data_IF_075659157083
#
_entry.id   IF_075659157083
#
_cell.length_a   1.000
_cell.length_b   1.000
_cell.length_c   1.000
_cell.angle_alpha   90.00
_cell.angle_beta   90.00
_cell.angle_gamma   90.00
#
_symmetry.space_group_name_H-M   'P 1'
#
loop_
_entity.id
_entity.type
_entity.pdbx_description
1 polymer ?
#
# COMPACT_ATOMS: atom_id res chain seq x y z
N UNK A 1 60.25 -31.99 -9.36
CA UNK A 1 58.99 -31.85 -8.60
C UNK A 1 58.55 -30.57 -8.85
N UNK A 2 58.66 -29.24 -9.96
CA UNK A 2 57.52 -28.64 -10.12
C UNK A 2 56.07 -28.43 -11.02
N UNK A 3 55.93 -29.01 -11.59
CA UNK A 3 54.57 -29.52 -12.30
C UNK A 3 53.39 -29.63 -11.36
N UNK A 4 53.62 -30.38 -10.42
CA UNK A 4 52.69 -30.64 -9.64
C UNK A 4 51.71 -29.75 -8.59
N UNK A 5 53.03 -28.42 -8.35
CA UNK A 5 52.58 -27.33 -7.79
C UNK A 5 51.58 -26.01 -8.55
N UNK A 6 52.03 -26.03 -9.83
CA UNK A 6 51.39 -25.20 -10.94
C UNK A 6 50.12 -25.63 -10.64
N UNK A 7 49.54 -26.99 -10.95
CA UNK A 7 48.20 -27.63 -11.41
C UNK A 7 47.41 -27.38 -9.59
N UNK A 8 48.06 -27.09 -9.20
CA UNK A 8 47.28 -26.48 -7.46
C UNK A 8 46.72 -25.54 -7.90
N UNK A 9 47.59 -24.84 -7.60
CA UNK A 9 47.35 -23.18 -7.54
C UNK A 9 46.27 -22.82 -8.85
N UNK A 10 46.05 -23.45 -9.89
CA UNK A 10 45.04 -22.95 -11.01
C UNK A 10 44.05 -23.66 -10.24
N UNK A 11 43.90 -24.41 -9.92
CA UNK A 11 42.51 -25.50 -9.22
C UNK A 11 41.74 -24.58 -8.07
N UNK A 12 42.85 -23.97 -6.76
CA UNK A 12 42.52 -23.40 -5.82
C UNK A 12 41.70 -22.09 -6.24
N UNK A 13 42.07 -21.73 -7.27
CA UNK A 13 41.36 -20.55 -8.28
C UNK A 13 40.75 -20.55 -8.90
N UNK A 14 40.04 -21.48 -9.10
CA UNK A 14 39.03 -21.96 -9.85
C UNK A 14 37.82 -22.26 -8.69
N UNK A 15 38.60 -22.81 -7.72
CA UNK A 15 37.65 -23.42 -6.31
C UNK A 15 36.66 -22.14 -5.70
N UNK A 16 37.79 -20.61 -5.31
CA UNK A 16 37.32 -19.97 -4.97
C UNK A 16 36.58 -18.89 -5.87
N UNK A 17 36.39 -18.78 -7.06
CA UNK A 17 35.48 -18.43 -8.25
C UNK A 17 34.31 -18.93 -8.08
N UNK A 18 34.12 -20.08 -8.05
CA UNK A 18 32.98 -21.36 -7.92
C UNK A 18 32.38 -20.71 -6.55
N UNK A 19 32.99 -20.86 -5.49
CA UNK A 19 32.46 -20.21 -3.70
C UNK A 19 32.16 -18.91 -4.07
N UNK A 20 32.70 -17.88 -4.78
CA UNK A 20 32.02 -16.88 -5.06
C UNK A 20 30.51 -16.70 -6.03
N UNK A 21 30.59 -17.09 -7.22
CA UNK A 21 29.56 -17.41 -7.64
C UNK A 21 28.31 -18.21 -6.27
N UNK A 22 28.77 -19.38 -5.85
CA UNK A 22 27.88 -20.04 -5.08
C UNK A 22 27.23 -18.83 -3.82
N UNK A 23 27.78 -18.32 -3.20
CA UNK A 23 27.57 -16.84 -2.37
C UNK A 23 26.80 -15.77 -3.09
N UNK A 24 27.20 -15.48 -4.37
CA UNK A 24 26.49 -14.66 -4.70
C UNK A 24 24.65 -15.43 -5.25
N UNK A 25 24.47 -16.50 -5.54
CA UNK A 25 22.98 -17.22 -5.99
C UNK A 25 22.31 -17.12 -4.80
N UNK A 26 23.42 -17.96 -3.61
CA UNK A 26 22.70 -17.65 -2.35
C UNK A 26 22.21 -16.45 -1.96
N UNK A 27 23.00 -15.10 -1.96
CA UNK A 27 22.30 -14.43 -1.54
C UNK A 27 21.12 -13.53 -2.81
N UNK A 28 21.14 -14.09 -3.93
CA UNK A 28 20.01 -13.94 -5.35
C UNK A 28 18.93 -14.52 -4.34
N UNK A 29 18.96 -15.78 -4.43
CA UNK A 29 17.70 -16.61 -3.54
C UNK A 29 17.36 -16.74 -2.36
N UNK A 30 17.86 -15.50 -1.11
CA UNK A 30 17.33 -15.26 -0.37
C UNK A 30 16.96 -13.41 -0.76
N UNK A 31 16.89 -13.35 -1.40
CA UNK A 31 16.23 -11.98 -1.75
C UNK A 31 15.19 -12.08 -2.89
N UNK A 32 15.09 -12.94 -3.71
CA UNK A 32 13.83 -13.42 -4.44
C UNK A 32 12.52 -14.04 -3.56
N UNK A 33 13.32 -14.89 -2.46
CA UNK A 33 12.62 -15.53 -1.28
C UNK A 33 12.02 -14.56 -0.74
N UNK A 34 12.70 -13.59 0.23
CA UNK A 34 12.03 -12.30 0.45
C UNK A 34 10.79 -11.61 -0.36
N UNK A 35 11.15 -11.38 -1.22
CA UNK A 35 10.10 -10.42 -2.44
C UNK A 35 9.42 -11.18 -2.53
N UNK A 36 9.35 -12.61 -2.99
CA UNK A 36 8.19 -13.59 -3.35
C UNK A 36 6.96 -13.25 -1.49
N UNK A 37 7.73 -13.44 -0.38
CA UNK A 37 6.49 -13.80 0.74
C UNK A 37 5.72 -12.36 1.07
N UNK A 38 6.63 -10.94 0.71
CA UNK A 38 5.72 -9.75 0.45
C UNK A 38 5.30 -9.53 -0.29
N UNK A 39 5.28 -10.40 -1.29
CA UNK A 39 3.70 -10.30 -2.07
C UNK A 39 2.87 -11.21 -1.77
N UNK A 40 3.22 -12.10 -1.29
CA UNK A 40 1.99 -13.30 -0.71
C UNK A 40 1.44 -12.80 0.27
N UNK A 41 1.91 -11.70 0.82
CA UNK A 41 1.53 -10.78 2.14
C UNK A 41 0.55 -9.92 1.74
N UNK A 42 0.88 -9.18 0.53
CA UNK A 42 0.32 -8.68 0.11
C UNK A 42 -1.04 -8.52 -1.03
N UNK A 43 -1.08 -9.84 -1.41
CA UNK A 43 -2.11 -10.71 -2.09
C UNK A 43 -3.37 -10.92 -0.93
N UNK A 44 -3.12 -11.91 -0.04
CA UNK A 44 -3.96 -11.47 1.73
C UNK A 44 -4.46 -10.10 2.12
N UNK A 45 -4.26 -9.30 1.43
CA UNK A 45 -4.80 -7.92 2.50
C UNK A 45 -5.53 -7.66 0.81
N UNK A 46 -5.64 -7.86 -0.42
CA UNK A 46 -6.33 -7.06 -1.48
C UNK A 46 -7.80 -7.94 -1.52
N UNK A 47 -8.02 -9.13 -0.41
CA UNK A 47 -9.10 -9.67 -0.59
C UNK A 47 -10.05 -8.50 0.23
N UNK A 48 -9.85 -7.07 0.14
CA UNK A 48 -11.17 -5.84 0.53
C UNK A 48 -11.70 -6.11 -0.70
N UNK A 49 -13.46 -7.12 -0.80
CA UNK A 49 -13.94 -7.01 -2.04
C UNK A 49 -14.48 -5.40 -2.74
N UNK A 50 -15.26 -5.29 -3.37
CA UNK A 50 -15.30 -4.02 -3.52
C UNK A 50 -16.51 -3.49 -2.53
N UNK A 51 -16.11 -2.53 -1.77
CA UNK A 51 -16.85 -2.61 -0.50
C UNK A 51 -16.87 -0.90 -1.51
N UNK A 52 -18.09 -0.69 -1.63
CA UNK A 52 -19.00 0.61 -2.36
C UNK A 52 -19.61 0.91 -3.28
N UNK A 53 -20.40 -0.49 -3.99
CA UNK A 53 -21.19 -0.30 -4.72
C UNK A 53 -22.81 -0.59 -4.32
N UNK A 54 -23.21 -0.70 -3.22
CA UNK A 54 -24.10 -0.96 -2.53
C UNK A 54 -24.23 0.19 -0.79
N UNK A 55 -23.36 1.20 -0.62
CA UNK A 55 -23.75 1.82 0.01
C UNK A 55 -24.69 2.93 -0.60
N UNK A 56 -25.86 2.24 -0.39
CA UNK A 56 -27.26 2.78 -0.05
C UNK A 56 -26.90 4.73 1.10
N UNK A 57 -26.36 5.51 0.38
CA UNK A 57 -26.77 6.50 1.57
C UNK A 57 -27.72 6.41 2.50
N UNK A 58 -27.46 6.19 3.86
CA UNK A 58 -29.36 6.05 4.50
C UNK A 58 -30.09 6.96 3.95
N UNK A 59 -30.98 6.48 4.37
CA UNK A 59 -32.35 7.38 3.61
C UNK A 59 -32.54 8.90 4.48
N UNK A 60 -31.93 8.56 5.63
CA UNK A 60 -32.05 10.26 6.30
C UNK A 60 -31.22 11.24 5.74
N UNK A 61 -30.94 11.00 4.55
CA UNK A 61 -30.14 12.29 3.19
C UNK A 61 -31.09 12.11 2.56
N UNK A 62 -32.26 11.43 2.31
CA UNK A 62 -33.32 11.49 1.32
C UNK A 62 -33.82 13.31 1.55
N UNK A 63 -33.78 14.19 0.78
CA UNK A 63 -33.86 15.37 0.94
C UNK A 63 -35.17 15.77 0.67
N UNK A 64 -35.99 15.11 1.65
CA UNK A 64 -37.25 16.03 2.51
C UNK A 64 -37.08 17.06 2.49
N UNK A 65 -37.61 18.11 1.61
CA UNK A 65 -37.98 19.65 2.22
C UNK A 65 -36.99 20.26 3.67
N UNK A 66 -35.95 19.69 3.86
CA UNK A 66 -34.93 20.41 5.04
C UNK A 66 -34.85 22.17 4.47
N UNK A 67 -35.50 22.75 5.18
CA UNK A 67 -35.86 24.29 5.13
C UNK A 67 -34.02 24.49 5.76
N UNK A 68 -33.27 24.36 6.16
CA UNK A 68 -32.25 24.18 7.22
C UNK A 68 -30.95 23.55 6.44
N UNK A 69 -29.74 24.17 6.20
CA UNK A 69 -29.14 23.95 5.58
C UNK A 69 -28.08 22.93 7.01
N UNK A 70 -26.97 22.32 6.03
CA UNK A 70 -26.24 21.08 7.10
C UNK A 70 -25.82 21.89 8.17
N UNK A 71 -24.92 23.09 8.24
CA UNK A 71 -24.87 24.16 8.94
C UNK A 71 -25.39 24.39 10.31
N UNK A 72 -27.23 24.91 9.72
CA UNK A 72 -27.88 24.86 10.57
C UNK A 72 -28.54 24.02 11.67
N UNK A 73 -28.49 22.93 10.93
CA UNK A 73 -29.17 21.32 11.38
C UNK A 73 -27.78 21.03 12.68
N UNK A 74 -26.65 21.32 12.30
CA UNK A 74 -25.41 20.98 13.45
C UNK A 74 -25.16 22.16 14.13
N UNK A 75 -25.34 23.51 14.16
CA UNK A 75 -24.67 24.39 14.82
C UNK A 75 -25.97 25.61 15.57
N UNK A 76 -27.32 24.64 14.90
CA UNK A 76 -28.33 26.09 15.24
C UNK A 76 -28.02 27.44 15.09
N UNK A 77 -28.27 28.47 15.92
CA UNK A 77 -27.88 29.80 16.12
C UNK A 77 -26.50 30.20 16.11
N UNK A 78 -25.51 29.12 16.19
CA UNK A 78 -24.62 29.46 16.31
C UNK A 78 -23.51 29.37 15.36
N UNK A 79 -24.51 29.11 14.18
CA UNK A 79 -23.94 29.08 12.53
C UNK A 79 -23.13 30.11 12.13
N UNK A 80 -21.94 30.36 12.09
CA UNK A 80 -21.75 32.03 11.67
C UNK A 80 -21.83 31.80 9.84
N UNK A 81 -21.83 30.21 9.54
CA UNK A 81 -22.00 29.66 7.97
C UNK A 81 -23.38 30.16 7.66
N UNK A 82 -24.35 30.23 8.12
CA UNK A 82 -25.58 29.51 8.06
C UNK A 82 -26.38 31.64 8.28
N UNK A 83 -27.19 32.21 7.30
CA UNK A 83 -27.86 33.29 7.45
C UNK A 83 -29.32 33.00 7.20
N UNK A 84 -29.98 33.87 7.89
CA UNK A 84 -32.00 33.85 7.42
C UNK A 84 -31.96 33.85 5.79
N UNK A 85 -32.33 32.90 4.59
CA UNK A 85 -33.90 31.88 5.47
C UNK A 85 -33.19 30.66 5.55
N UNK A 86 -31.86 30.67 6.20
CA UNK A 86 -31.19 29.47 6.66
C UNK A 86 -30.50 28.07 5.51
N UNK A 87 -30.62 28.84 4.36
CA UNK A 87 -29.72 28.34 2.80
C UNK A 87 -28.01 28.63 3.05
N UNK A 88 -27.95 27.42 2.87
CA UNK A 88 -26.37 27.76 2.41
C UNK A 88 -25.52 28.64 1.34
N UNK A 89 -25.18 29.80 1.63
CA UNK A 89 -24.27 31.02 0.77
C UNK A 89 -22.77 30.20 0.15
N UNK A 90 -23.17 29.77 -0.44
CA UNK A 90 -21.88 29.11 -1.76
C UNK A 90 -21.67 30.83 -2.29
N UNK A 91 -20.07 31.52 -1.57
CA UNK A 91 -19.55 32.95 -1.67
C UNK A 91 -18.81 33.22 -0.65
N UNK A 92 -17.36 33.46 -0.90
CA UNK A 92 -16.13 33.94 -0.25
C UNK A 92 -17.02 35.19 -0.05
#
# INVERSE_FOLDING_TARGET
>A
MASVIMTVAGSTSSIHVIDAVSQDLKTILMEISSRLSRLETRERSISRGPAGRFHRRSPSRESGAHKHCWYHRRFKERSTKCRKPYSFQTGN
#
